data_IF_054343028202
#
_entry.id   IF_054343028202
#
_cell.length_a   1.000
_cell.length_b   1.000
_cell.length_c   1.000
_cell.angle_alpha   90.00
_cell.angle_beta   90.00
_cell.angle_gamma   90.00
#
_symmetry.space_group_name_H-M   'P 1'
#
loop_
_entity.id
_entity.type
_entity.pdbx_description
1 polymer ?
#
# COMPACT_ATOMS: atom_id res chain seq x y z
N UNK A 1 23.92 -3.57 -47.66
CA UNK A 1 23.86 -3.20 -45.92
C UNK A 1 25.19 -3.34 -45.33
N UNK A 2 25.93 -1.93 -45.01
CA UNK A 2 27.59 -2.22 -44.41
C UNK A 2 27.28 -2.84 -42.87
N UNK A 3 28.05 -3.37 -42.91
CA UNK A 3 28.34 -4.63 -41.79
C UNK A 3 28.35 -3.63 -40.51
N UNK A 4 29.18 -2.30 -40.24
CA UNK A 4 28.96 -1.32 -39.25
C UNK A 4 27.59 -1.26 -38.42
N UNK A 5 27.13 -0.79 -39.38
CA UNK A 5 25.58 -0.25 -38.91
C UNK A 5 24.36 -1.06 -38.55
N UNK A 6 24.82 -2.90 -39.30
CA UNK A 6 24.02 -3.95 -38.38
C UNK A 6 24.43 -4.20 -36.65
N UNK A 7 25.92 -4.29 -36.71
CA UNK A 7 26.36 -4.51 -35.15
C UNK A 7 25.78 -3.27 -34.21
N UNK A 8 25.31 -2.14 -35.08
CA UNK A 8 25.30 -0.83 -34.09
C UNK A 8 23.46 -0.95 -33.83
N UNK A 9 22.82 -1.24 -34.51
CA UNK A 9 21.53 -1.82 -34.39
C UNK A 9 21.38 -3.02 -33.47
N UNK A 10 22.11 -4.00 -33.93
CA UNK A 10 21.60 -5.48 -33.41
C UNK A 10 21.58 -4.50 -31.68
N UNK A 11 22.98 -4.28 -31.10
CA UNK A 11 23.32 -3.55 -29.76
C UNK A 11 22.27 -3.21 -29.15
N UNK A 12 21.63 -1.87 -29.84
CA UNK A 12 20.83 -1.25 -29.41
C UNK A 12 19.73 -2.25 -28.83
N UNK A 13 19.62 -2.70 -30.07
CA UNK A 13 17.90 -3.52 -30.17
C UNK A 13 18.11 -4.11 -28.39
N UNK A 14 19.51 -4.85 -28.38
CA UNK A 14 19.48 -5.68 -27.14
C UNK A 14 19.11 -5.15 -25.85
N UNK A 15 20.00 -3.85 -26.15
CA UNK A 15 19.77 -3.30 -24.75
C UNK A 15 18.50 -2.90 -24.46
N UNK A 16 17.61 -2.25 -25.17
CA UNK A 16 16.68 -1.68 -25.21
C UNK A 16 15.32 -3.38 -24.47
N UNK A 17 15.60 -4.45 -25.28
CA UNK A 17 14.99 -5.57 -24.84
C UNK A 17 15.32 -6.15 -23.65
N UNK A 18 16.84 -5.56 -23.08
CA UNK A 18 17.22 -6.24 -21.57
C UNK A 18 16.27 -4.85 -20.97
N UNK A 19 16.34 -3.92 -21.04
CA UNK A 19 15.45 -2.58 -19.89
C UNK A 19 14.05 -2.97 -20.21
N UNK A 20 13.87 -3.63 -20.99
CA UNK A 20 12.29 -4.19 -21.37
C UNK A 20 11.91 -5.23 -20.54
N UNK A 21 12.77 -5.83 -20.69
CA UNK A 21 12.52 -7.12 -19.07
C UNK A 21 12.68 -6.98 -17.67
N UNK A 22 13.67 -6.10 -17.43
CA UNK A 22 14.19 -5.73 -16.42
C UNK A 22 12.65 -4.80 -15.70
N UNK A 23 12.40 -3.91 -16.36
CA UNK A 23 10.92 -2.79 -16.33
C UNK A 23 9.61 -3.68 -16.13
N UNK A 24 9.49 -4.74 -16.64
CA UNK A 24 8.85 -5.87 -16.89
C UNK A 24 8.62 -6.64 -15.56
N UNK A 25 9.57 -7.38 -15.28
CA UNK A 25 10.21 -8.13 -14.08
C UNK A 25 9.80 -7.12 -12.98
N UNK A 26 10.15 -5.80 -13.34
CA UNK A 26 9.70 -5.49 -11.62
C UNK A 26 8.12 -4.44 -11.40
N UNK A 27 7.53 -4.36 -12.54
CA UNK A 27 6.46 -4.24 -12.66
C UNK A 27 5.32 -4.91 -11.93
N UNK A 28 5.87 -6.54 -12.73
CA UNK A 28 4.72 -7.20 -12.00
C UNK A 28 5.11 -7.58 -10.64
N UNK A 29 6.29 -8.48 -10.51
CA UNK A 29 6.89 -8.68 -8.97
C UNK A 29 6.76 -7.75 -7.65
N UNK A 30 7.36 -6.67 -8.32
CA UNK A 30 7.49 -5.23 -7.28
C UNK A 30 6.21 -4.95 -6.70
N UNK A 31 4.84 -4.78 -7.47
CA UNK A 31 4.37 -4.02 -7.18
C UNK A 31 3.07 -4.97 -6.89
N UNK A 32 2.84 -6.03 -6.88
CA UNK A 32 1.67 -6.92 -6.18
C UNK A 32 2.28 -7.19 -4.91
N UNK A 33 3.52 -7.28 -4.68
CA UNK A 33 4.22 -7.64 -2.82
C UNK A 33 4.10 -5.99 -1.94
N UNK A 34 4.13 -5.04 -2.79
CA UNK A 34 3.84 -3.51 -2.22
C UNK A 34 2.55 -3.73 -2.09
N UNK A 35 1.46 -3.96 -2.63
CA UNK A 35 -0.14 -3.92 -2.23
C UNK A 35 -0.08 -4.14 -1.20
N UNK A 36 0.31 -5.51 -0.51
CA UNK A 36 -0.02 -6.49 0.94
C UNK A 36 0.68 -5.40 1.81
N UNK A 37 1.95 -4.90 1.71
CA UNK A 37 2.17 -4.31 2.69
C UNK A 37 2.14 -2.86 2.67
N UNK A 38 1.20 -2.28 1.83
CA UNK A 38 0.63 -1.05 2.15
C UNK A 38 -0.84 -1.25 2.55
N UNK A 39 -1.16 -2.35 2.58
CA UNK A 39 -2.75 -3.02 3.37
C UNK A 39 -2.46 -3.22 4.60
N UNK A 40 -0.98 -3.83 4.79
CA UNK A 40 -0.87 -3.84 6.43
C UNK A 40 -0.45 -2.54 7.15
N UNK A 41 -0.21 -1.52 6.43
CA UNK A 41 0.09 -0.53 7.07
C UNK A 41 -1.13 -0.01 7.01
N UNK A 42 -2.18 -0.17 6.46
CA UNK A 42 -3.25 0.29 6.80
C UNK A 42 -4.06 -0.03 7.86
N UNK A 43 -4.03 -1.76 8.23
CA UNK A 43 -4.38 -2.04 8.73
C UNK A 43 -4.04 -1.79 10.24
N UNK A 44 -2.53 -1.59 10.89
CA UNK A 44 -1.42 -1.18 11.71
C UNK A 44 -2.69 0.19 11.90
N UNK A 45 -2.43 0.97 11.29
CA UNK A 45 -2.85 2.56 11.10
C UNK A 45 -4.18 2.53 11.65
N UNK A 46 -5.21 1.86 11.37
CA UNK A 46 -6.76 1.85 11.35
C UNK A 46 -6.56 1.53 13.00
N UNK A 47 -6.19 -0.01 13.54
CA UNK A 47 -5.61 -0.06 14.66
C UNK A 47 -5.15 1.07 15.72
N UNK A 48 -4.54 1.88 15.20
CA UNK A 48 -3.02 2.79 16.32
C UNK A 48 -5.04 3.87 16.32
N UNK A 49 -5.41 4.23 15.07
CA UNK A 49 -6.63 5.23 15.21
C UNK A 49 -7.54 4.84 16.01
N UNK A 50 -8.24 3.24 16.18
CA UNK A 50 -9.18 3.19 17.26
C UNK A 50 -8.67 3.14 18.63
N UNK A 51 -7.68 3.23 18.70
CA UNK A 51 -6.87 3.11 19.97
C UNK A 51 -7.00 4.61 20.46
N UNK A 52 -6.63 5.72 19.59
CA UNK A 52 -6.43 7.00 19.93
C UNK A 52 -8.03 7.69 19.62
N UNK A 53 -8.71 7.14 19.42
CA UNK A 53 -9.92 7.92 19.36
C UNK A 53 -11.13 7.03 19.11
N UNK A 54 -11.27 6.19 19.66
CA UNK A 54 -12.22 5.23 20.21
C UNK A 54 -13.17 5.36 21.14
N UNK A 55 -13.42 6.86 21.48
CA UNK A 55 -13.75 7.67 22.06
C UNK A 55 -15.28 8.06 21.09
N UNK A 56 -14.83 8.37 20.02
CA UNK A 56 -15.42 8.90 19.21
C UNK A 56 -16.72 7.63 18.54
N UNK A 57 -16.42 6.60 18.95
CA UNK A 57 -16.95 4.98 18.71
C UNK A 57 -17.85 4.95 20.00
N UNK A 58 -17.54 5.51 21.04
CA UNK A 58 -18.00 5.14 22.45
C UNK A 58 -17.42 4.19 23.19
N UNK A 59 -16.32 3.97 22.68
CA UNK A 59 -15.36 3.32 23.85
C UNK A 59 -14.85 3.66 24.36
N UNK A 60 -14.58 3.68 25.73
CA UNK A 60 -14.50 5.13 26.92
C UNK A 60 -12.57 4.57 27.05
N UNK A 61 -11.95 6.02 26.42
CA UNK A 61 -10.72 6.07 26.37
C UNK A 61 -9.80 6.74 27.65
N UNK A 62 -9.25 6.57 28.56
CA UNK A 62 -8.72 7.32 29.75
C UNK A 62 -7.78 8.40 29.65
N UNK A 63 -7.23 7.88 28.39
CA UNK A 63 -6.10 8.98 27.44
C UNK A 63 -6.45 9.84 26.28
N UNK A 64 -7.87 10.18 26.29
CA UNK A 64 -8.20 10.92 25.06
C UNK A 64 -8.03 12.62 25.40
N UNK A 65 -7.81 13.22 26.30
CA UNK A 65 -7.19 14.24 26.86
C UNK A 65 -5.57 14.73 26.04
N UNK A 66 -4.83 13.59 26.37
CA UNK A 66 -3.19 13.86 25.59
C UNK A 66 -3.52 13.47 24.47
N UNK A 67 -4.41 12.49 23.57
CA UNK A 67 -3.97 12.23 22.45
C UNK A 67 -5.03 12.99 21.28
N UNK A 68 -5.41 14.00 21.83
CA UNK A 68 -6.24 15.55 21.74
C UNK A 68 -4.88 16.13 20.77
N UNK A 69 -3.57 15.96 21.56
CA UNK A 69 -2.22 16.31 20.89
C UNK A 69 -1.62 16.37 20.23
N UNK A 70 -1.79 14.57 19.51
CA UNK A 70 -1.40 13.85 18.21
C UNK A 70 -2.23 14.50 17.03
N UNK A 71 -3.69 14.88 17.09
CA UNK A 71 -4.75 15.55 16.15
C UNK A 71 -4.56 16.10 15.16
N UNK A 72 -3.46 16.72 15.16
CA UNK A 72 -2.85 18.06 14.11
C UNK A 72 -2.24 16.71 13.36
N UNK A 73 -1.75 16.16 13.74
CA UNK A 73 -0.31 15.23 12.64
C UNK A 73 -1.16 13.96 12.23
N UNK A 74 -2.67 13.57 12.80
CA UNK A 74 -3.12 12.55 11.71
C UNK A 74 -4.51 12.85 11.47
N UNK A 75 -4.66 14.32 11.00
CA UNK A 75 -5.77 14.85 10.69
C UNK A 75 -6.26 14.92 9.71
N UNK A 76 -4.94 14.82 8.28
CA UNK A 76 -5.43 14.42 7.06
C UNK A 76 -5.62 13.16 6.80
N UNK A 77 -5.64 12.07 7.87
CA UNK A 77 -5.96 10.45 7.85
C UNK A 77 -7.01 10.18 8.44
N UNK A 78 -7.69 11.07 9.21
CA UNK A 78 -9.21 11.20 9.37
C UNK A 78 -10.21 10.74 8.21
N UNK A 79 -10.23 11.05 7.58
CA UNK A 79 -11.60 11.28 6.43
C UNK A 79 -11.28 10.02 5.80
N UNK A 80 -10.34 9.77 5.17
CA UNK A 80 -9.36 8.55 4.80
C UNK A 80 -9.73 7.59 5.94
N UNK A 81 -9.63 7.20 6.89
CA UNK A 81 -9.73 6.12 8.07
C UNK A 81 -11.04 6.00 8.16
N UNK A 82 -12.16 7.06 8.28
CA UNK A 82 -13.54 6.88 8.94
C UNK A 82 -14.15 5.95 7.74
N UNK A 83 -13.72 6.48 6.33
CA UNK A 83 -14.42 5.46 4.98
C UNK A 83 -13.72 4.23 5.19
N UNK A 84 -12.46 3.53 5.26
CA UNK A 84 -11.92 2.76 5.14
C UNK A 84 -12.84 1.42 6.18
N UNK A 85 -12.65 2.34 7.46
CA UNK A 85 -13.63 1.77 8.58
C UNK A 85 -15.32 1.47 8.03
N UNK A 86 -15.88 2.32 7.42
CA UNK A 86 -17.34 2.14 7.72
C UNK A 86 -17.38 1.10 6.15
N UNK A 87 -16.45 0.95 5.29
CA UNK A 87 -16.19 -0.29 4.09
C UNK A 87 -16.52 -1.71 4.77
N UNK A 88 -15.33 -1.54 5.94
CA UNK A 88 -14.88 -3.33 6.50
C UNK A 88 -15.99 -3.82 7.33
N UNK A 89 -16.38 -4.83 6.15
CA UNK A 89 -17.79 -5.33 6.50
C UNK A 89 -17.15 -6.73 7.23
N UNK A 90 -16.37 -7.65 6.85
CA UNK A 90 -16.01 -8.92 7.93
C UNK A 90 -14.03 -8.83 7.68
N UNK A 91 -13.84 -9.09 8.45
CA UNK A 91 -12.45 -9.23 9.20
C UNK A 91 -11.63 -10.75 8.45
N UNK A 92 -11.81 -11.50 8.72
CA UNK A 92 -11.97 -12.51 8.23
C UNK A 92 -12.26 -12.87 6.83
N UNK A 93 -12.74 -12.39 6.05
CA UNK A 93 -12.73 -12.25 4.53
C UNK A 93 -11.71 -11.08 4.33
N UNK A 94 -11.79 -10.32 4.80
CA UNK A 94 -10.45 -9.42 4.49
C UNK A 94 -8.54 -10.06 4.79
N UNK A 95 -8.79 -11.08 5.33
CA UNK A 95 -7.48 -11.69 5.58
C UNK A 95 -7.22 -12.91 5.11
N UNK A 96 -8.32 -13.40 4.72
CA UNK A 96 -8.39 -14.80 4.04
C UNK A 96 -7.94 -13.49 2.09
N UNK A 97 -8.73 -12.72 2.02
CA UNK A 97 -8.06 -12.33 0.78
C UNK A 97 -6.74 -11.53 0.70
N UNK A 98 -6.44 -11.12 1.40
CA UNK A 98 -4.93 -10.52 1.52
C UNK A 98 -3.73 -12.04 1.30
N UNK A 99 -3.88 -13.08 1.80
CA UNK A 99 -3.07 -14.00 1.35
C UNK A 99 -3.75 -14.44 0.42
N UNK A 100 -4.10 -14.62 -0.62
CA UNK A 100 -4.59 -15.40 -1.73
C UNK A 100 -5.10 -16.54 -1.13
N UNK A 101 -5.34 -16.96 -0.37
CA UNK A 101 -6.45 -18.04 0.16
C UNK A 101 -7.92 -18.53 -1.16
N UNK A 102 -7.82 -18.44 -1.88
CA UNK A 102 -8.77 -19.00 -3.51
C UNK A 102 -9.39 -20.40 -2.59
#
# INVERSE_FOLDING_TARGET
MNRQVFWEKLKSTLHNTWEFIVLFHHGTFVDKRMAVVRKEAFDINDNLMLLLFGDYLGVPNPMSYYMLELLPYVANDLEPWERRIQNRKFLIAEKAAQYDFD
#
